data_IF_031092320509
#
_entry.id   IF_031092320509
#
_cell.length_a   1.000
_cell.length_b   1.000
_cell.length_c   1.000
_cell.angle_alpha   90.00
_cell.angle_beta   90.00
_cell.angle_gamma   90.00
#
_symmetry.space_group_name_H-M   'P 1'
#
loop_
_entity.id
_entity.type
_entity.pdbx_description
1 polymer ?
#
# COMPACT_ATOMS: atom_id res chain seq x y z
N UNK A 1 -0.19 23.34 -6.14
CA UNK A 1 0.75 22.97 -6.57
C UNK A 1 1.17 22.85 -7.88
N UNK A 2 2.49 23.46 -8.47
CA UNK A 2 2.84 23.49 -9.91
C UNK A 2 2.86 21.65 -10.81
N UNK A 3 2.17 21.98 -12.32
CA UNK A 3 1.97 20.90 -12.44
C UNK A 3 3.26 19.67 -12.42
N UNK A 4 4.22 19.80 -12.54
CA UNK A 4 5.51 18.93 -12.31
C UNK A 4 6.02 18.73 -11.01
N UNK A 5 5.39 19.25 -9.67
CA UNK A 5 5.21 18.70 -8.23
C UNK A 5 4.27 17.91 -8.50
N UNK A 6 2.28 18.36 -8.67
CA UNK A 6 1.67 17.60 -9.40
C UNK A 6 1.96 16.13 -9.70
N UNK A 7 2.50 16.30 -10.70
CA UNK A 7 2.96 14.96 -11.81
C UNK A 7 3.55 13.90 -10.70
N UNK A 8 4.91 14.32 -10.10
CA UNK A 8 5.67 13.70 -8.99
C UNK A 8 4.67 12.92 -7.76
N UNK A 9 4.13 13.82 -7.11
CA UNK A 9 3.03 13.58 -6.41
C UNK A 9 2.80 12.24 -6.49
N UNK A 10 1.56 12.32 -7.90
CA UNK A 10 0.90 11.08 -7.83
C UNK A 10 1.63 9.74 -8.74
N UNK A 11 3.07 10.10 -9.69
CA UNK A 11 3.59 9.00 -9.58
C UNK A 11 4.15 8.06 -8.28
N UNK A 12 4.77 9.22 -7.19
CA UNK A 12 4.95 8.52 -5.53
C UNK A 12 3.72 7.67 -4.78
N UNK A 13 2.64 8.06 -5.40
CA UNK A 13 1.60 6.74 -4.65
C UNK A 13 1.45 5.65 -6.23
N UNK A 14 1.65 5.97 -7.23
CA UNK A 14 1.96 4.82 -8.23
C UNK A 14 2.83 3.45 -7.68
N UNK A 15 3.77 4.29 -7.11
CA UNK A 15 5.76 3.52 -6.63
C UNK A 15 5.14 3.00 -5.67
N UNK A 16 4.54 3.64 -4.56
CA UNK A 16 4.14 3.10 -3.53
C UNK A 16 3.29 2.16 -3.46
N UNK A 17 2.23 1.87 -4.05
CA UNK A 17 1.48 1.09 -4.66
C UNK A 17 2.09 -0.50 -5.00
N UNK A 18 2.77 -0.19 -6.01
CA UNK A 18 3.43 -1.23 -6.83
C UNK A 18 4.59 -1.60 -5.79
N UNK A 19 5.31 -1.13 -5.28
CA UNK A 19 6.35 -1.47 -4.52
C UNK A 19 5.89 -2.55 -2.95
N UNK A 20 4.72 -1.85 -2.74
CA UNK A 20 4.04 -2.60 -1.61
C UNK A 20 3.72 -4.13 -2.22
N UNK A 21 2.82 -4.30 -3.00
CA UNK A 21 3.13 -5.56 -3.84
C UNK A 21 3.94 -6.72 -4.34
N UNK A 22 4.77 -5.45 -4.84
CA UNK A 22 6.26 -6.08 -5.08
C UNK A 22 6.72 -7.72 -3.88
N UNK A 23 7.17 -6.37 -2.52
CA UNK A 23 7.42 -6.93 -1.56
C UNK A 23 6.44 -8.33 -1.33
N UNK A 24 5.37 -7.86 -1.32
CA UNK A 24 4.17 -9.39 -1.18
C UNK A 24 4.77 -10.41 -1.94
N UNK A 25 4.76 -10.24 -3.63
CA UNK A 25 4.88 -11.49 -4.51
C UNK A 25 6.58 -11.80 -3.99
N UNK A 26 7.60 -11.18 -3.78
CA UNK A 26 9.29 -11.58 -3.95
C UNK A 26 8.82 -12.65 -2.48
N UNK A 27 8.39 -12.25 -1.50
CA UNK A 27 8.12 -13.35 -0.70
C UNK A 27 7.48 -14.51 -0.50
N UNK A 28 6.85 -14.91 -1.59
CA UNK A 28 6.20 -16.42 -2.08
C UNK A 28 7.83 -16.92 -2.72
N UNK A 29 7.89 -18.33 -1.77
CA UNK A 29 9.25 -19.24 -2.36
C UNK A 29 8.97 -19.47 -3.77
N UNK A 30 7.95 -19.27 -4.65
CA UNK A 30 8.27 -19.58 -6.02
C UNK A 30 8.88 -18.48 -7.01
N UNK A 31 9.25 -16.99 -6.46
CA UNK A 31 9.72 -15.60 -7.28
C UNK A 31 10.93 -15.31 -7.08
N UNK A 32 11.83 -16.05 -7.92
CA UNK A 32 13.49 -16.12 -7.53
C UNK A 32 13.62 -14.35 -7.76
N UNK A 33 13.71 -13.14 -7.22
CA UNK A 33 13.87 -12.42 -6.98
C UNK A 33 14.78 -11.90 -6.03
N UNK A 34 15.96 -11.70 -6.70
CA UNK A 34 17.35 -11.39 -5.75
C UNK A 34 17.17 -10.46 -4.49
N UNK A 35 17.91 -10.46 -3.12
CA UNK A 35 18.29 -9.60 -2.32
C UNK A 35 18.01 -8.15 -2.40
N UNK A 36 19.31 -8.47 -3.59
CA UNK A 36 19.87 -6.92 -3.70
C UNK A 36 18.16 -6.13 -4.55
N UNK A 37 17.37 -6.49 -4.93
CA UNK A 37 15.94 -6.11 -6.05
C UNK A 37 15.25 -5.38 -5.08
N UNK A 38 15.28 -6.49 -3.85
CA UNK A 38 14.20 -6.18 -2.62
C UNK A 38 14.59 -5.27 -2.05
N UNK A 39 15.56 -5.22 -1.45
CA UNK A 39 16.47 -4.07 -0.31
C UNK A 39 16.55 -2.75 -1.23
N UNK A 40 16.80 -2.68 -2.67
CA UNK A 40 16.24 -1.13 -3.79
C UNK A 40 14.98 -0.93 -4.01
N UNK A 41 14.20 -1.79 -3.48
CA UNK A 41 12.44 -1.16 -3.88
C UNK A 41 12.00 -0.58 -2.73
N UNK A 42 12.94 -1.57 -1.21
CA UNK A 42 12.43 -0.72 -0.14
C UNK A 42 13.07 0.36 0.15
N UNK A 43 14.60 1.03 0.01
CA UNK A 43 14.74 2.39 -0.13
C UNK A 43 13.97 3.33 -0.48
N UNK A 44 13.95 2.84 -1.80
CA UNK A 44 12.82 3.87 -2.87
C UNK A 44 11.62 4.10 -2.25
N UNK A 45 11.08 2.89 -1.44
CA UNK A 45 9.58 2.84 -1.35
C UNK A 45 9.97 3.65 -0.55
N UNK A 46 10.26 3.70 0.84
CA UNK A 46 10.54 4.28 2.35
C UNK A 46 11.06 6.23 1.65
N UNK A 47 11.60 6.07 0.60
CA UNK A 47 12.35 7.73 0.12
C UNK A 47 10.90 8.05 -0.50
N UNK A 48 9.92 7.51 -1.01
CA UNK A 48 8.85 8.08 -1.72
C UNK A 48 7.88 8.54 -0.38
N UNK A 49 7.68 7.76 0.22
CA UNK A 49 6.66 7.45 1.51
C UNK A 49 7.32 8.79 2.30
N UNK A 50 8.45 9.08 2.91
CA UNK A 50 9.28 10.16 3.36
C UNK A 50 8.88 11.26 2.70
N UNK A 51 8.88 11.89 1.45
CA UNK A 51 8.35 12.87 0.70
C UNK A 51 7.33 13.37 0.75
N UNK A 52 6.42 12.12 0.38
CA UNK A 52 4.99 12.15 0.65
C UNK A 52 4.68 12.82 1.54
N UNK A 53 5.34 12.55 3.05
CA UNK A 53 4.97 12.58 4.49
C UNK A 53 5.45 13.52 5.17
N UNK A 54 6.70 14.77 4.44
CA UNK A 54 7.21 16.22 4.54
C UNK A 54 6.51 17.05 4.07
N UNK A 55 5.55 16.74 2.91
CA UNK A 55 5.22 17.25 1.68
C UNK A 55 3.47 17.46 1.98
N UNK A 56 2.84 17.05 2.72
CA UNK A 56 1.35 16.81 3.16
C UNK A 56 1.08 16.28 4.20
N UNK A 57 0.42 16.51 5.00
CA UNK A 57 0.06 16.08 6.49
C UNK A 57 -1.36 14.86 6.50
N UNK A 58 -2.06 14.82 5.19
CA UNK A 58 -3.01 14.30 4.81
C UNK A 58 -2.55 12.42 4.19
N UNK A 59 -1.48 12.86 3.53
CA UNK A 59 -0.75 11.86 3.07
C UNK A 59 0.06 10.99 3.65
N UNK A 60 0.64 12.26 4.99
CA UNK A 60 1.15 11.49 5.97
C UNK A 60 0.20 10.20 6.48
N UNK A 61 -1.01 10.85 7.17
CA UNK A 61 -2.15 9.78 8.06
C UNK A 61 -2.43 8.71 6.76
N UNK A 62 -2.67 9.22 5.85
CA UNK A 62 -2.90 7.76 4.69
C UNK A 62 -1.87 7.14 4.71
N UNK A 63 -0.37 7.26 4.45
CA UNK A 63 0.78 6.17 3.97
C UNK A 63 0.59 5.98 5.65
N UNK A 64 0.25 5.86 7.21
CA UNK A 64 0.41 5.75 8.23
C UNK A 64 -0.26 4.21 8.13
N UNK A 65 -1.53 4.95 8.34
CA UNK A 65 -2.79 4.16 8.18
C UNK A 65 -2.64 2.94 7.17
N UNK A 66 -2.26 3.25 5.89
CA UNK A 66 -2.12 2.03 5.56
C UNK A 66 -0.94 0.72 5.58
N UNK A 67 0.18 1.13 6.33
CA UNK A 67 0.90 0.56 6.72
C UNK A 67 0.80 0.07 8.47
N UNK A 68 0.56 0.57 9.02
CA UNK A 68 -0.42 0.27 10.47
C UNK A 68 -1.55 -0.85 10.21
N UNK A 69 -2.40 -0.47 9.77
CA UNK A 69 -3.38 -1.78 9.02
C UNK A 69 -2.57 -2.94 8.65
N UNK A 70 -1.93 -2.72 7.34
CA UNK A 70 -0.86 -3.87 7.10
C UNK A 70 -0.46 -5.20 8.20
N UNK A 71 0.29 -4.10 8.67
CA UNK A 71 0.78 -5.02 9.93
C UNK A 71 -0.18 -5.21 11.43
N UNK A 72 -0.83 -4.71 11.62
CA UNK A 72 -1.85 -5.15 12.30
C UNK A 72 -2.51 -6.44 11.87
N UNK A 73 -3.15 -6.58 10.88
CA UNK A 73 -4.09 -7.46 9.89
C UNK A 73 -2.37 -9.08 9.67
N UNK A 74 -1.80 -8.57 10.11
CA UNK A 74 -0.83 -10.08 10.39
C UNK A 74 -0.29 -10.77 8.82
N UNK A 75 -0.73 -9.76 7.78
CA UNK A 75 -0.03 -10.45 6.43
C UNK A 75 0.89 -11.14 5.75
N UNK A 76 2.25 -10.35 6.47
CA UNK A 76 3.66 -10.53 6.00
C UNK A 76 4.32 -11.53 6.26
N UNK A 77 3.81 -12.67 6.49
CA UNK A 77 4.51 -14.95 6.25
C UNK A 77 5.66 -14.88 7.12
N UNK A 78 7.05 -13.81 7.20
CA UNK A 78 8.18 -13.77 7.42
C UNK A 78 8.67 -12.58 8.28
N UNK A 79 8.35 -13.19 9.37
CA UNK A 79 8.53 -12.23 10.83
C UNK A 79 9.83 -11.29 10.21
N UNK A 80 10.91 -10.99 10.10
CA UNK A 80 12.50 -10.58 10.08
C UNK A 80 12.17 -9.58 9.20
N UNK A 81 11.84 -10.12 7.68
CA UNK A 81 11.74 -9.23 6.29
C UNK A 81 10.26 -8.28 7.03
N UNK A 82 9.14 -8.64 7.53
CA UNK A 82 8.22 -7.75 7.86
C UNK A 82 8.53 -6.90 8.80
N UNK A 83 9.24 -7.25 9.84
CA UNK A 83 10.04 -5.92 10.89
C UNK A 83 11.11 -5.39 10.49
N UNK A 84 11.50 -6.00 9.39
CA UNK A 84 12.62 -4.44 9.13
C UNK A 84 11.66 -3.46 7.82
N UNK A 85 10.93 -4.23 6.69
CA UNK A 85 10.09 -3.56 6.18
C UNK A 85 9.44 -2.55 6.75
N UNK A 86 8.57 -2.81 7.68
CA UNK A 86 7.56 -2.15 7.89
C UNK A 86 8.08 -0.70 9.50
N UNK A 87 9.07 -1.25 10.59
CA UNK A 87 10.00 -0.52 10.60
C UNK A 87 10.97 0.33 9.89
N UNK A 88 11.81 0.13 8.78
CA UNK A 88 12.22 0.90 7.84
C UNK A 88 10.98 2.30 7.35
N UNK A 89 9.89 2.09 6.98
CA UNK A 89 9.00 2.99 6.52
C UNK A 89 8.60 3.52 7.67
N UNK A 90 7.70 2.70 8.66
CA UNK A 90 7.68 3.54 9.99
C UNK A 90 8.34 4.78 10.49
N UNK A 91 10.00 4.30 10.66
CA UNK A 91 11.20 5.30 10.90
C UNK A 91 10.88 6.20 10.30
N UNK A 92 11.12 5.95 8.60
CA UNK A 92 11.24 6.92 7.62
C UNK A 92 10.15 7.84 7.68
N UNK A 93 8.51 7.57 7.91
CA UNK A 93 7.76 8.41 8.35
C UNK A 93 7.68 9.41 9.50
N UNK A 94 7.90 8.81 10.28
CA UNK A 94 8.08 9.62 11.81
C UNK A 94 9.40 10.44 11.68
N UNK A 95 10.75 10.01 11.16
CA UNK A 95 11.72 10.93 10.49
C UNK A 95 11.72 12.36 10.04
N UNK A 96 10.61 12.54 8.65
CA UNK A 96 10.26 13.27 8.26
C UNK A 96 9.28 13.77 8.92
N UNK A 97 8.07 13.30 9.39
CA UNK A 97 7.29 13.93 9.93
C UNK A 97 7.80 15.15 11.17
N UNK A 98 8.91 14.09 11.70
CA UNK A 98 9.64 15.41 12.97
C UNK A 98 10.19 16.60 12.14
N UNK A 99 11.03 16.15 10.78
CA UNK A 99 11.44 17.27 10.32
C UNK A 99 10.05 18.28 9.68
N UNK A 100 9.10 18.12 9.16
CA UNK A 100 8.27 18.91 8.46
C UNK A 100 6.98 19.31 9.29
N UNK A 101 7.39 19.06 10.49
CA UNK A 101 6.25 19.94 11.89
C UNK A 101 4.77 19.12 11.28
N UNK A 102 4.38 18.23 10.98
CA UNK A 102 3.33 17.62 10.38
C UNK A 102 2.76 17.03 11.64
N UNK A 103 1.38 17.56 11.88
CA UNK A 103 0.14 17.22 13.33
C UNK A 103 -0.14 15.59 12.51
N UNK A 104 -0.73 14.88 13.07
CA UNK A 104 -1.92 13.55 12.61
C UNK A 104 -3.18 14.20 13.31
N UNK A 105 -4.47 14.09 12.23
CA UNK A 105 -5.29 14.41 12.32
C UNK A 105 -5.94 13.04 13.15
N UNK A 106 -5.87 12.76 14.13
CA UNK A 106 -6.23 11.13 14.98
C UNK A 106 -7.15 10.99 14.50
N UNK A 107 -8.84 11.47 14.39
CA UNK A 107 -9.79 10.73 13.82
C UNK A 107 -9.88 10.31 12.34
N UNK A 108 -9.53 10.99 11.59
CA UNK A 108 -9.31 10.37 10.16
C UNK A 108 -8.00 9.49 9.65
N UNK A 109 -6.90 9.50 10.29
CA UNK A 109 -5.69 8.34 10.83
C UNK A 109 -6.71 7.54 12.02
N UNK A 110 -7.15 6.81 12.54
CA UNK A 110 -7.86 5.82 13.07
C UNK A 110 -9.33 5.93 12.32
N UNK A 111 -10.08 6.53 11.32
CA UNK A 111 -10.99 6.24 10.25
C UNK A 111 -10.72 5.19 9.52
N UNK A 112 -9.25 5.36 8.82
CA UNK A 112 -8.39 5.22 7.72
C UNK A 112 -7.72 4.15 7.97
N UNK A 113 -7.25 3.42 9.34
CA UNK A 113 -6.35 2.26 9.59
C UNK A 113 -7.52 1.39 9.96
N UNK A 114 -8.92 1.66 10.71
CA UNK A 114 -9.84 0.49 10.73
C UNK A 114 -10.26 0.11 9.32
N UNK A 115 -10.56 1.38 8.28
CA UNK A 115 -11.51 1.23 7.06
C UNK A 115 -10.26 0.03 6.41
N UNK A 116 -8.49 0.39 5.89
CA UNK A 116 -7.69 -0.56 5.29
C UNK A 116 -7.88 -1.65 6.41
N UNK A 117 -7.65 -1.55 7.73
CA UNK A 117 -7.51 -3.04 8.55
C UNK A 117 -8.69 -3.70 8.02
N UNK A 118 -9.98 -3.52 7.68
CA UNK A 118 -11.32 -4.07 7.57
C UNK A 118 -11.11 -4.92 6.10
N UNK A 119 -10.15 -3.98 5.21
CA UNK A 119 -9.88 -4.63 3.57
C UNK A 119 -9.09 -5.64 3.99
N UNK A 120 -8.00 -5.53 4.95
CA UNK A 120 -6.70 -6.50 4.76
C UNK A 120 -7.64 -7.86 5.47
N UNK A 121 -8.32 -7.64 6.34
CA UNK A 121 -8.75 -8.84 7.55
C UNK A 121 -10.25 -9.52 6.30
N UNK A 122 -10.44 -8.89 5.68
CA UNK A 122 -12.08 -9.76 4.28
C UNK A 122 -10.84 -10.16 2.98
N UNK A 123 -10.09 -9.60 3.05
CA UNK A 123 -8.74 -10.08 1.96
C UNK A 123 -8.50 -11.60 2.27
N UNK A 124 -7.88 -11.31 3.82
CA UNK A 124 -7.22 -12.56 4.32
C UNK A 124 -8.07 -14.03 4.49
N UNK A 125 -9.75 -13.87 5.18
CA UNK A 125 -10.33 -14.81 5.40
C UNK A 125 -11.50 -15.00 4.17
N UNK A 126 -11.12 -14.32 2.90
CA UNK A 126 -11.66 -14.86 1.54
C UNK A 126 -11.34 -16.28 1.04
N UNK A 127 -11.53 -17.27 1.76
CA UNK A 127 -11.36 -18.61 1.51
C UNK A 127 -12.41 -19.50 0.46
N UNK A 128 -14.01 -18.72 0.46
CA UNK A 128 -15.03 -19.36 -0.32
C UNK A 128 -15.85 -18.50 -0.27
N UNK A 129 -16.21 -17.10 -0.06
CA UNK A 129 -16.98 -15.70 -0.24
C UNK A 129 -18.05 -15.82 -1.18
N UNK A 130 -19.71 -15.64 -1.43
CA UNK A 130 -20.42 -15.49 -2.49
C UNK A 130 -19.48 -14.61 -3.49
N UNK A 131 -19.64 -14.32 -5.03
CA UNK A 131 -18.93 -13.65 -5.80
C UNK A 131 -18.97 -12.26 -5.57
N UNK A 132 -19.89 -11.61 -4.67
CA UNK A 132 -20.10 -10.53 -4.50
C UNK A 132 -19.31 -9.69 -3.26
N UNK A 133 -19.19 -10.68 -2.40
CA UNK A 133 -17.95 -10.48 -0.86
C UNK A 133 -16.23 -10.50 -1.90
N UNK A 134 -16.78 -11.38 -2.70
CA UNK A 134 -15.23 -11.91 -3.20
C UNK A 134 -14.59 -10.59 -3.97
N UNK A 135 -15.80 -10.32 -4.72
CA UNK A 135 -15.15 -8.77 -5.56
C UNK A 135 -14.97 -7.89 -4.97
N UNK A 136 -15.67 -7.44 -3.62
CA UNK A 136 -15.18 -6.24 -2.03
C UNK A 136 -13.93 -6.76 -1.44
N UNK A 137 -13.75 -8.00 -1.13
CA UNK A 137 -12.22 -8.83 -0.98
C UNK A 137 -10.78 -8.46 -1.39
N UNK A 138 -11.27 -8.95 -3.12
CA UNK A 138 -10.35 -8.59 -4.26
C UNK A 138 -10.00 -7.17 -4.18
N UNK A 139 -10.84 -6.13 -3.66
CA UNK A 139 -10.54 -4.83 -4.46
C UNK A 139 -10.59 -3.70 -3.38
N UNK A 140 -10.30 -3.98 -2.15
CA UNK A 140 -10.18 -3.45 -1.05
C UNK A 140 -11.39 -2.25 -0.93
N UNK A 141 -12.43 -2.30 -1.32
CA UNK A 141 -13.53 -1.43 -1.51
C UNK A 141 -13.80 -0.80 -0.18
N UNK A 142 -13.61 -1.20 0.75
CA UNK A 142 -14.45 -0.57 1.99
C UNK A 142 -13.10 0.54 2.40
N UNK A 143 -12.15 0.46 2.09
CA UNK A 143 -11.11 2.11 2.45
C UNK A 143 -11.20 2.96 1.32
N UNK A 144 -11.49 2.30 -0.13
CA UNK A 144 -11.79 3.13 -1.01
C UNK A 144 -12.99 4.12 -1.26
N UNK A 145 -14.12 3.33 -0.70
CA UNK A 145 -15.11 3.88 -0.09
C UNK A 145 -15.26 4.92 1.24
N UNK A 146 -14.42 4.87 2.26
CA UNK A 146 -14.68 5.32 3.41
C UNK A 146 -13.53 6.76 2.98
N UNK A 147 -12.36 6.85 1.72
CA UNK A 147 -11.85 8.38 1.38
C UNK A 147 -12.43 8.51 0.62
N UNK A 148 -13.60 8.01 -0.31
CA UNK A 148 -14.36 9.03 -1.09
C UNK A 148 -15.33 9.81 -0.55
N UNK A 149 -16.23 9.08 1.02
CA UNK A 149 -16.53 9.29 2.01
C UNK A 149 -16.04 10.52 2.59
N UNK A 150 -14.50 10.17 3.27
CA UNK A 150 -13.69 11.43 3.84
C UNK A 150 -13.96 12.55 2.78
N UNK A 151 -13.20 12.79 1.50
CA UNK A 151 -13.16 13.57 0.37
C UNK A 151 -14.96 14.13 0.13
N UNK A 152 -15.67 13.70 0.30
CA UNK A 152 -16.99 14.25 -0.02
C UNK A 152 -17.28 15.39 1.12
N UNK A 153 -16.75 15.16 2.39
CA UNK A 153 -17.07 15.75 4.17
C UNK A 153 -15.94 16.74 3.62
N UNK A 154 -15.07 16.78 2.97
CA UNK A 154 -13.70 17.65 2.93
C UNK A 154 -12.73 17.06 3.86
N UNK A 155 -12.93 16.34 4.99
CA UNK A 155 -11.92 15.40 5.53
C UNK A 155 -10.54 14.74 4.94
N UNK A 156 -10.44 14.73 3.72
CA UNK A 156 -9.96 14.25 2.34
C UNK A 156 -9.69 15.34 1.24
N UNK A 157 -8.25 15.28 0.71
CA UNK A 157 -8.26 16.49 0.05
C UNK A 157 -8.39 15.78 -1.17
N UNK A 158 -9.27 16.42 -2.29
CA UNK A 158 -9.36 15.52 -3.82
C UNK A 158 -7.96 15.26 -4.39
N UNK A 159 -7.28 15.91 -4.53
CA UNK A 159 -5.71 15.07 -5.00
C UNK A 159 -4.82 13.67 -4.13
N UNK A 160 -5.70 13.70 -2.80
CA UNK A 160 -5.18 12.76 -2.16
C UNK A 160 -5.91 11.71 -2.23
N UNK A 161 -7.00 11.70 -2.75
CA UNK A 161 -8.22 10.39 -2.82
C UNK A 161 -7.84 10.07 -4.48
N UNK A 162 -7.10 10.82 -5.41
CA UNK A 162 -6.74 10.17 -6.37
C UNK A 162 -5.78 9.93 -6.47
N UNK A 163 -4.65 10.28 -5.47
CA UNK A 163 -3.34 9.60 -5.33
C UNK A 163 -3.62 8.06 -4.64
N UNK A 164 -4.42 8.15 -3.87
CA UNK A 164 -4.88 7.06 -2.97
C UNK A 164 -5.36 5.56 -4.05
N UNK A 165 -6.34 6.39 -4.74
CA UNK A 165 -6.77 4.96 -5.95
C UNK A 165 -5.82 5.05 -6.74
N UNK A 166 -5.01 5.49 -7.29
CA UNK A 166 -3.73 5.43 -8.27
C UNK A 166 -2.66 4.36 -7.26
N UNK A 167 -2.60 4.21 -6.52
CA UNK A 167 -2.02 3.29 -5.23
C UNK A 167 -3.05 2.55 -5.48
N UNK A 168 -3.66 1.89 -5.17
CA UNK A 168 -4.59 0.74 -5.24
C UNK A 168 -4.62 0.33 -6.54
N UNK A 169 -5.22 1.18 -7.55
CA UNK A 169 -5.10 0.43 -8.88
C UNK A 169 -3.65 0.23 -9.41
N UNK A 170 -2.55 0.63 -9.11
CA UNK A 170 -1.01 0.07 -9.06
C UNK A 170 -1.16 -0.84 -8.51
N UNK A 171 -1.51 -1.75 -7.22
CA UNK A 171 -1.05 -2.41 -5.96
C UNK A 171 -2.30 -3.83 -7.03
N UNK A 172 -3.46 -3.06 -7.28
CA UNK A 172 -3.94 -4.38 -8.12
C UNK A 172 -3.77 -4.75 -9.44
N UNK A 173 -3.41 -4.08 -10.19
CA UNK A 173 -1.89 -4.35 -11.77
C UNK A 173 -1.23 -5.16 -11.07
N UNK A 174 -0.22 -4.25 -10.39
CA UNK A 174 1.06 -5.87 -10.05
C UNK A 174 0.57 -7.03 -10.06
N UNK A 175 -0.34 -6.82 -8.94
CA UNK A 175 -0.58 -8.39 -8.18
C UNK A 175 -1.40 -9.04 -9.39
N UNK A 176 -2.08 -8.65 -10.59
CA UNK A 176 -2.72 -9.45 -11.33
C UNK A 176 -1.53 -10.04 -12.44
N UNK A 177 -0.82 -8.89 -12.68
CA UNK A 177 0.87 -9.43 -13.42
C UNK A 177 1.57 -10.34 -12.64
N UNK A 178 1.42 -10.45 -11.03
CA UNK A 178 2.70 -11.36 -10.88
C UNK A 178 1.98 -13.07 -10.64
N UNK A 179 0.27 -12.79 -10.49
CA UNK A 179 -0.18 -14.08 -10.82
C UNK A 179 -0.15 -14.84 -12.03
N UNK A 180 -0.44 -13.97 -13.13
CA UNK A 180 0.01 -14.18 -14.87
C UNK A 180 1.24 -15.17 -14.86
N UNK A 181 1.97 -14.17 -14.36
CA UNK A 181 3.92 -14.68 -14.62
C UNK A 181 3.30 -16.12 -13.94
N UNK A 182 3.31 -15.92 -12.24
CA UNK A 182 3.65 -17.53 -11.82
C UNK A 182 2.77 -18.43 -12.89
N UNK A 183 1.74 -18.31 -12.77
CA UNK A 183 0.55 -19.27 -13.71
C UNK A 183 1.34 -19.63 -15.22
N UNK A 184 2.34 -18.85 -15.61
CA UNK A 184 3.08 -19.11 -16.69
C UNK A 184 4.39 -20.03 -16.32
N UNK A 185 4.93 -19.11 -15.52
CA UNK A 185 6.42 -20.86 -14.96
C UNK A 185 6.10 -21.58 -13.77
N UNK A 186 4.71 -22.31 -13.96
CA UNK A 186 3.95 -23.25 -13.23
C UNK A 186 3.58 -24.41 -14.41
N UNK A 187 2.67 -23.38 -15.76
CA UNK A 187 2.63 -24.13 -16.81
C UNK A 187 3.99 -24.99 -17.38
N UNK A 188 5.17 -24.19 -17.36
CA UNK A 188 6.18 -24.56 -18.37
C UNK A 188 7.09 -25.47 -17.32
N UNK A 189 7.25 -25.69 -15.84
CA UNK A 189 7.65 -26.14 -14.93
C UNK A 189 7.14 -28.05 -15.41
N UNK A 190 5.33 -28.47 -15.80
CA UNK A 190 4.84 -29.54 -15.65
C UNK A 190 4.95 -29.79 -17.55
N UNK A 191 5.39 -28.79 -17.91
CA UNK A 191 5.73 -29.62 -19.06
C UNK A 191 7.22 -29.97 -19.59
N UNK A 192 8.01 -29.72 -18.53
CA UNK A 192 8.99 -30.20 -18.56
C UNK A 192 9.38 -31.73 -18.14
#
# INVERSE_FOLDING_TARGET
MDPVSLLFFLLCYVFIGVSLKYLDLVKRPSMLAGVATTGAVIILASLAIGWLSASDETSFAIMFAIILASALAGKLNTYVLKVATVAALLFTMVFFALLGGNGINAALFALLTMAFYFDEELHSHAKSPPPILREIAEHRVVGDAVAVYLCLFGLLGFLNLIGLLLLDAAYQITDAWGQRLRNKIIARAIDS
#
